data_IF_129550511327
#
_entry.id   IF_129550511327
#
_cell.length_a   1.000
_cell.length_b   1.000
_cell.length_c   1.000
_cell.angle_alpha   90.00
_cell.angle_beta   90.00
_cell.angle_gamma   90.00
#
_symmetry.space_group_name_H-M   'P 1'
#
loop_
_entity.id
_entity.type
_entity.pdbx_description
1 polymer ?
#
# COMPACT_ATOMS: atom_id res chain seq x y z
N UNK A 1 -9.34 -13.21 16.93
CA UNK A 1 -10.34 -13.31 18.11
C UNK A 1 -11.84 -12.98 17.97
N UNK A 2 -12.84 -13.12 18.82
CA UNK A 2 -14.07 -12.93 18.87
C UNK A 2 -14.43 -11.29 19.07
N UNK A 3 -13.25 -11.33 20.09
CA UNK A 3 -13.12 -9.73 20.44
C UNK A 3 -12.01 -8.89 19.96
N UNK A 4 -12.04 -9.27 18.34
CA UNK A 4 -11.27 -8.14 17.49
C UNK A 4 -11.84 -6.48 17.61
N UNK A 5 -10.42 -6.02 17.66
CA UNK A 5 -10.87 -4.65 17.54
C UNK A 5 -10.40 -3.69 16.28
N UNK A 6 -11.13 -3.57 15.22
CA UNK A 6 -10.65 -2.84 14.18
C UNK A 6 -9.68 -2.20 14.26
N UNK A 7 -8.15 -2.29 13.58
CA UNK A 7 -7.25 -0.95 14.02
C UNK A 7 -6.23 -1.96 14.36
N UNK A 8 -6.49 -2.78 15.40
CA UNK A 8 -5.51 -3.34 16.48
C UNK A 8 -4.75 -5.06 15.87
N UNK A 9 -4.32 -5.24 16.48
CA UNK A 9 -3.55 -6.45 16.49
C UNK A 9 -3.51 -7.23 17.84
N UNK A 10 -4.30 -8.02 17.96
CA UNK A 10 -4.14 -8.62 19.24
C UNK A 10 -3.09 -10.03 19.06
N UNK A 11 -2.14 -9.14 19.71
CA UNK A 11 -0.54 -9.93 19.67
C UNK A 11 -0.81 -10.83 20.67
N UNK A 12 0.08 -12.38 20.39
CA UNK A 12 -0.03 -12.69 20.47
C UNK A 12 0.86 -13.20 22.14
N UNK A 13 0.36 -13.55 23.23
CA UNK A 13 0.71 -13.30 24.16
C UNK A 13 1.87 -14.26 24.95
N UNK A 14 2.86 -13.84 25.91
CA UNK A 14 4.76 -14.77 26.02
C UNK A 14 3.76 -15.56 27.10
N UNK A 15 2.75 -15.67 27.86
CA UNK A 15 2.24 -16.50 28.72
C UNK A 15 1.21 -17.55 28.15
N UNK A 16 1.44 -17.75 26.68
CA UNK A 16 0.16 -18.31 26.25
C UNK A 16 -0.69 -17.55 25.03
N UNK A 17 -0.96 -18.03 23.93
CA UNK A 17 -1.41 -17.76 22.89
C UNK A 17 -3.20 -18.53 22.74
N UNK A 18 -4.37 -17.88 22.68
CA UNK A 18 -5.35 -18.38 22.43
C UNK A 18 -6.14 -17.80 21.31
N UNK A 19 -6.49 -18.87 19.98
CA UNK A 19 -7.33 -17.89 19.51
C UNK A 19 -8.56 -17.00 19.71
N UNK A 20 -9.34 -17.47 20.58
CA UNK A 20 -10.02 -16.50 21.47
C UNK A 20 -9.62 -14.73 22.12
N UNK A 21 -8.34 -14.59 21.66
CA UNK A 21 -8.24 -14.02 22.41
C UNK A 21 -6.58 -12.90 21.70
N UNK A 22 -6.29 -13.89 20.67
CA UNK A 22 -4.72 -13.03 20.05
C UNK A 22 -5.06 -13.91 18.27
N UNK A 23 -4.79 -13.04 17.86
CA UNK A 23 -4.06 -13.40 16.07
C UNK A 23 -2.94 -14.60 16.54
N UNK A 24 -3.48 -15.48 15.98
CA UNK A 24 -2.84 -16.99 16.08
C UNK A 24 -2.50 -17.89 14.75
N UNK A 25 -1.42 -18.27 13.89
CA UNK A 25 -1.17 -18.95 13.64
C UNK A 25 -1.68 -20.72 13.39
N UNK A 26 -3.37 -20.61 13.07
CA UNK A 26 -3.41 -22.48 13.56
C UNK A 26 -2.52 -23.54 12.66
N UNK A 27 -2.42 -23.08 11.64
CA UNK A 27 -1.61 -23.99 10.59
C UNK A 27 -1.27 -23.22 9.29
N UNK A 28 0.25 -24.38 8.67
CA UNK A 28 1.22 -24.13 7.51
C UNK A 28 1.37 -24.61 6.73
N UNK A 29 1.74 -24.71 5.47
CA UNK A 29 1.56 -25.52 4.22
C UNK A 29 2.61 -24.78 3.22
N UNK A 30 3.62 -25.76 2.74
CA UNK A 30 4.35 -24.97 2.03
C UNK A 30 3.83 -25.15 0.49
N UNK A 31 3.37 -24.50 -0.20
CA UNK A 31 3.08 -24.96 -1.73
C UNK A 31 4.03 -24.95 -2.78
N UNK A 32 4.24 -26.07 -3.88
CA UNK A 32 4.93 -25.49 -5.28
C UNK A 32 4.53 -24.43 -5.60
N UNK A 33 4.77 -23.37 -6.74
CA UNK A 33 4.56 -22.56 -7.33
C UNK A 33 3.13 -22.83 -8.24
N UNK A 34 2.86 -23.82 -8.50
CA UNK A 34 1.99 -24.38 -9.72
C UNK A 34 0.45 -25.04 -8.26
N UNK A 35 0.77 -25.37 -7.35
CA UNK A 35 -0.06 -25.76 -6.66
C UNK A 35 -0.30 -23.70 -6.01
N UNK A 36 0.28 -23.23 -5.76
CA UNK A 36 -0.08 -21.94 -5.01
C UNK A 36 -1.22 -20.97 -6.44
N UNK A 37 -0.70 -20.94 -7.38
CA UNK A 37 -0.91 -20.50 -8.27
C UNK A 37 -2.38 -21.29 -8.80
N UNK A 38 -2.90 -22.64 -8.97
CA UNK A 38 -3.75 -23.38 -8.86
C UNK A 38 -5.09 -22.82 -7.27
N UNK A 39 -4.32 -22.65 -6.65
CA UNK A 39 -5.57 -22.20 -5.77
C UNK A 39 -6.10 -20.73 -5.58
N UNK A 40 -5.01 -19.97 -6.01
CA UNK A 40 -5.07 -18.07 -6.53
C UNK A 40 -6.35 -18.43 -7.32
N UNK A 41 -6.14 -18.90 -8.48
CA UNK A 41 -7.07 -19.23 -9.68
C UNK A 41 -8.14 -18.87 -9.80
N UNK A 42 -9.23 -19.03 -9.08
CA UNK A 42 -10.09 -19.43 -8.83
C UNK A 42 -11.30 -18.12 -8.02
N UNK A 43 -10.02 -17.13 -7.25
CA UNK A 43 -10.88 -16.33 -6.30
C UNK A 43 -10.10 -14.82 -6.52
N UNK A 44 -10.68 -13.81 -6.23
CA UNK A 44 -10.33 -12.41 -5.76
C UNK A 44 -9.10 -12.81 -5.12
N UNK A 45 -7.96 -12.17 -5.26
CA UNK A 45 -6.84 -11.24 -4.31
C UNK A 45 -6.30 -10.01 -3.99
N UNK A 46 -5.93 -9.94 -3.00
CA UNK A 46 -5.07 -8.72 -2.76
C UNK A 46 -3.65 -9.30 -1.83
N UNK A 47 -2.79 -7.92 -2.95
CA UNK A 47 -1.27 -8.14 -2.25
C UNK A 47 -1.23 -7.33 -1.18
N UNK A 48 -0.65 -8.00 0.00
CA UNK A 48 0.25 -6.46 0.85
C UNK A 48 1.37 -6.99 0.65
N UNK A 49 2.19 -5.46 0.32
CA UNK A 49 3.32 -5.49 0.71
C UNK A 49 4.20 -4.68 1.92
N UNK A 50 4.76 -5.44 2.83
CA UNK A 50 5.19 -4.65 3.96
C UNK A 50 6.36 -4.13 3.92
N UNK A 51 6.03 -2.99 5.31
CA UNK A 51 7.34 -1.86 5.27
C UNK A 51 8.71 -2.12 5.53
N UNK A 52 9.50 -0.97 5.80
CA UNK A 52 10.88 -1.05 6.55
C UNK A 52 10.41 -1.59 8.15
N UNK A 53 11.48 -2.43 8.37
CA UNK A 53 11.45 -2.81 10.29
C UNK A 53 10.66 -4.00 10.39
N UNK A 54 9.86 -4.68 9.69
CA UNK A 54 8.74 -5.17 9.63
C UNK A 54 9.50 -7.10 9.97
N UNK A 55 9.08 -7.84 10.88
CA UNK A 55 9.75 -9.11 11.00
C UNK A 55 8.58 -9.74 10.35
N UNK A 56 8.44 -11.09 9.68
CA UNK A 56 7.52 -12.10 8.92
C UNK A 56 6.31 -12.23 10.17
N UNK A 57 6.28 -12.80 11.30
CA UNK A 57 4.81 -12.24 11.58
C UNK A 57 3.91 -11.32 11.98
N UNK A 58 4.78 -9.83 11.62
CA UNK A 58 4.29 -8.93 12.22
C UNK A 58 3.44 -9.03 10.70
N UNK A 59 4.05 -8.60 9.55
CA UNK A 59 3.22 -8.51 8.27
C UNK A 59 2.65 -9.74 7.78
N UNK A 60 2.51 -10.99 8.35
CA UNK A 60 1.92 -11.79 8.22
C UNK A 60 0.16 -11.35 9.25
N UNK A 61 0.51 -10.94 10.52
CA UNK A 61 -0.76 -10.79 11.21
C UNK A 61 -1.35 -8.92 11.02
N UNK A 62 -0.66 -8.04 10.17
CA UNK A 62 -1.14 -7.02 9.68
C UNK A 62 -1.90 -7.23 8.10
N UNK A 63 -1.17 -8.24 7.59
CA UNK A 63 -2.47 -9.05 6.52
C UNK A 63 -3.23 -9.52 6.82
N UNK A 64 -3.54 -10.30 7.71
CA UNK A 64 -5.02 -10.42 8.37
C UNK A 64 -5.80 -9.71 9.04
N UNK A 65 -5.22 -8.73 9.81
CA UNK A 65 -6.21 -7.61 10.18
C UNK A 65 -6.95 -6.87 9.12
N UNK A 66 -5.73 -6.24 7.78
CA UNK A 66 -6.31 -5.44 6.78
C UNK A 66 -7.37 -5.92 6.13
N UNK A 67 -7.46 -7.44 6.02
CA UNK A 67 -8.48 -8.22 5.44
C UNK A 67 -9.63 -8.46 5.92
N UNK A 68 -10.01 -8.37 7.39
CA UNK A 68 -10.52 -8.29 8.18
C UNK A 68 -11.34 -7.02 8.60
N UNK A 69 -10.55 -6.10 8.99
CA UNK A 69 -10.89 -5.01 8.91
C UNK A 69 -11.85 -4.10 7.73
N UNK A 70 -11.19 -4.55 6.87
CA UNK A 70 -11.73 -3.41 5.58
C UNK A 70 -12.54 -4.90 4.41
N UNK A 71 -13.20 -5.73 5.35
CA UNK A 71 -14.33 -6.62 4.94
C UNK A 71 -13.65 -7.18 3.19
N UNK A 72 -12.53 -7.07 3.71
CA UNK A 72 -12.25 -7.73 2.00
C UNK A 72 -12.27 -9.11 1.60
N UNK A 73 -13.36 -8.94 0.15
CA UNK A 73 -13.37 -10.37 0.33
C UNK A 73 -12.35 -11.74 -0.74
N UNK A 74 -11.54 -10.48 -1.15
CA UNK A 74 -10.46 -11.19 -1.94
C UNK A 74 -9.54 -12.11 -0.90
N UNK A 75 -8.92 -12.75 -1.26
CA UNK A 75 -7.99 -13.57 -0.66
C UNK A 75 -6.65 -12.90 -0.17
N UNK A 76 -6.53 -12.37 1.01
CA UNK A 76 -5.01 -12.18 1.16
C UNK A 76 -3.72 -12.72 0.78
N UNK A 77 -2.80 -12.12 0.02
CA UNK A 77 -1.45 -12.27 -0.16
C UNK A 77 -0.63 -11.34 0.23
N UNK A 78 0.17 -11.84 0.92
CA UNK A 78 1.47 -11.44 1.46
C UNK A 78 2.40 -11.27 0.31
N UNK A 79 3.11 -10.63 0.04
CA UNK A 79 4.62 -10.27 -0.24
C UNK A 79 5.32 -10.22 1.10
N UNK A 80 6.27 -10.78 1.45
CA UNK A 80 7.37 -10.32 2.44
C UNK A 80 8.82 -10.53 1.94
N UNK A 81 9.78 -9.65 2.37
CA UNK A 81 10.96 -9.84 1.81
C UNK A 81 11.86 -9.58 2.63
N UNK A 82 13.42 -9.88 2.89
CA UNK A 82 14.20 -10.09 3.89
C UNK A 82 14.49 -9.01 4.87
N UNK A 83 13.39 -7.80 5.20
CA UNK A 83 13.39 -6.70 6.37
C UNK A 83 14.02 -7.48 7.95
N UNK A 84 15.49 -6.81 8.25
CA UNK A 84 15.99 -7.11 8.89
C UNK A 84 15.15 -7.32 10.57
N UNK A 85 14.35 -6.14 10.66
CA UNK A 85 13.10 -6.15 12.00
C UNK A 85 13.74 -5.40 12.96
N UNK A 86 15.12 -4.62 12.53
CA UNK A 86 15.36 -3.76 13.67
C UNK A 86 15.54 -2.20 13.26
N UNK A 87 15.49 -1.06 14.27
CA UNK A 87 15.28 0.50 13.34
C UNK A 87 16.69 0.45 12.84
N UNK A 88 17.89 0.27 12.92
CA UNK A 88 19.12 0.58 12.55
C UNK A 88 19.33 -0.31 11.61
N UNK A 89 18.80 -0.63 10.99
CA UNK A 89 18.95 -1.72 9.66
C UNK A 89 18.48 -0.45 8.22
N UNK A 90 18.11 0.67 8.39
CA UNK A 90 17.27 1.01 7.20
C UNK A 90 18.38 0.68 5.95
N UNK A 91 19.50 1.04 5.87
CA UNK A 91 20.31 1.28 4.69
C UNK A 91 20.13 -0.38 4.08
N UNK A 92 20.38 -1.38 4.83
CA UNK A 92 20.23 -2.82 4.73
C UNK A 92 19.07 -3.59 4.22
N UNK A 93 17.79 -2.92 4.84
CA UNK A 93 16.61 -3.12 4.43
C UNK A 93 16.34 -2.54 3.08
N UNK A 94 16.74 -1.44 2.54
CA UNK A 94 16.96 -0.83 1.42
C UNK A 94 17.60 -1.48 0.25
N UNK A 95 18.66 -1.92 0.41
CA UNK A 95 19.16 -3.00 -0.30
C UNK A 95 18.98 -4.34 -0.49
N UNK A 96 18.02 -4.85 0.45
CA UNK A 96 16.97 -5.96 0.75
C UNK A 96 15.97 -5.84 0.23
N UNK A 97 15.17 -5.04 0.02
CA UNK A 97 14.05 -4.34 -0.81
C UNK A 97 14.37 -4.67 -2.67
N UNK A 98 14.92 -3.90 -3.17
CA UNK A 98 15.85 -3.42 -4.05
C UNK A 98 16.31 -4.86 -5.07
N UNK A 99 16.62 -6.01 -3.72
CA UNK A 99 17.25 -7.06 -4.26
C UNK A 99 15.38 -7.58 -4.72
N UNK A 100 14.74 -7.31 -3.85
CA UNK A 100 13.40 -8.38 -3.91
C UNK A 100 12.64 -7.89 -5.24
N UNK A 101 13.13 -7.22 -6.35
CA UNK A 101 12.14 -6.19 -7.13
C UNK A 101 12.02 -7.79 -8.06
N UNK A 102 12.48 -8.58 -8.69
CA UNK A 102 12.56 -9.59 -9.61
C UNK A 102 11.12 -10.39 -8.72
N UNK A 103 11.23 -10.90 -7.53
CA UNK A 103 10.46 -11.67 -6.78
C UNK A 103 9.22 -11.67 -6.48
N UNK A 104 9.06 -10.19 -6.65
CA UNK A 104 7.77 -9.77 -6.55
C UNK A 104 7.05 -9.20 -7.95
N UNK A 105 8.33 -8.97 -8.92
CA UNK A 105 7.78 -9.20 -10.44
C UNK A 105 6.89 -10.66 -11.11
N UNK A 106 7.64 -11.71 -10.41
CA UNK A 106 7.06 -13.26 -10.50
C UNK A 106 5.77 -12.93 -10.13
N UNK A 107 5.41 -12.96 -8.79
CA UNK A 107 4.24 -12.87 -8.19
C UNK A 107 3.21 -11.88 -8.59
N UNK A 108 3.53 -11.03 -9.29
CA UNK A 108 2.56 -9.68 -10.04
C UNK A 108 2.52 -10.76 -10.91
N UNK A 109 3.00 -11.02 -12.16
CA UNK A 109 2.62 -11.65 -13.27
C UNK A 109 2.21 -13.09 -12.89
N UNK A 110 1.99 -13.54 -11.84
CA UNK A 110 1.27 -14.90 -11.36
C UNK A 110 0.06 -14.51 -11.12
N UNK A 111 -0.39 -13.26 -10.53
CA UNK A 111 -1.40 -13.46 -9.60
C UNK A 111 -2.22 -12.64 -10.95
N UNK A 112 -1.95 -11.87 -11.76
CA UNK A 112 -2.56 -11.25 -12.75
C UNK A 112 -2.48 -12.51 -14.17
N UNK A 113 -2.24 -13.77 -14.02
CA UNK A 113 -2.46 -14.52 -14.99
C UNK A 113 -3.88 -14.59 -15.30
N UNK A 114 -3.92 -14.67 -16.32
CA UNK A 114 -5.54 -15.19 -17.09
C UNK A 114 -6.82 -13.76 -16.51
N UNK A 115 -6.34 -12.71 -15.87
CA UNK A 115 -7.30 -11.76 -15.22
C UNK A 115 -7.78 -10.81 -16.54
N UNK A 116 -9.06 -10.79 -16.39
CA UNK A 116 -9.32 -9.20 -17.43
C UNK A 116 -8.61 -7.88 -16.83
N UNK A 117 -8.75 -7.02 -17.43
CA UNK A 117 -8.24 -5.82 -16.58
C UNK A 117 -9.45 -4.43 -15.89
N UNK A 118 -10.33 -5.40 -15.83
CA UNK A 118 -11.43 -5.33 -15.35
C UNK A 118 -11.49 -5.91 -13.65
N UNK A 119 -10.95 -7.02 -13.71
CA UNK A 119 -10.55 -8.19 -12.47
C UNK A 119 -9.04 -7.71 -12.34
N UNK A 120 -8.70 -6.48 -11.58
CA UNK A 120 -7.42 -5.79 -11.69
C UNK A 120 -7.01 -6.11 -9.88
N UNK A 121 -5.64 -7.04 -9.88
CA UNK A 121 -5.12 -7.15 -8.69
C UNK A 121 -4.98 -5.84 -7.45
N UNK A 122 -5.37 -5.82 -6.41
CA UNK A 122 -5.37 -4.87 -5.48
C UNK A 122 -4.06 -5.12 -4.88
N UNK A 123 -3.11 -4.44 -5.03
CA UNK A 123 -2.23 -3.82 -4.36
C UNK A 123 -1.83 -2.85 -3.32
N UNK A 124 -1.50 -2.87 -2.16
CA UNK A 124 -1.31 -2.55 -1.00
C UNK A 124 -0.07 -2.42 -0.60
N UNK A 125 0.96 -1.22 -0.95
CA UNK A 125 2.30 -1.45 -0.51
C UNK A 125 2.94 -0.45 0.46
N UNK A 126 3.45 -0.46 1.66
CA UNK A 126 3.27 -0.20 2.97
C UNK A 126 4.91 0.52 2.84
N UNK A 127 5.22 1.90 3.12
CA UNK A 127 6.45 2.82 3.02
C UNK A 127 7.89 1.88 2.47
N UNK A 128 8.36 1.27 2.98
CA UNK A 128 10.08 1.13 1.96
C UNK A 128 9.51 0.07 0.81
N UNK A 129 8.09 -0.63 1.19
CA UNK A 129 7.50 -1.93 0.32
C UNK A 129 6.58 -0.98 -0.82
N UNK A 130 6.48 0.29 -0.16
CA UNK A 130 6.11 1.05 -1.64
C UNK A 130 7.15 1.52 -2.43
N UNK A 131 8.68 1.93 -2.04
CA UNK A 131 9.36 1.77 -3.20
C UNK A 131 9.28 0.41 -3.57
N UNK A 132 9.66 -0.74 -3.08
CA UNK A 132 10.00 -1.80 -3.85
C UNK A 132 9.09 -1.89 -5.00
N UNK A 133 7.73 -1.94 -4.56
CA UNK A 133 6.82 -1.78 -5.50
C UNK A 133 6.84 -0.78 -6.66
N UNK A 134 7.10 0.28 -6.51
CA UNK A 134 7.08 1.52 -7.25
C UNK A 134 8.76 0.97 -8.54
N UNK A 135 9.82 0.45 -7.70
CA UNK A 135 11.14 0.07 -8.55
C UNK A 135 10.70 -1.19 -9.65
N UNK A 136 9.57 -2.50 -9.46
CA UNK A 136 8.93 -3.35 -10.27
C UNK A 136 8.42 -3.23 -10.88
N UNK A 137 7.53 -2.05 -10.61
CA UNK A 137 6.41 -1.87 -11.92
C UNK A 137 7.13 -0.92 -13.07
N UNK A 138 8.34 0.27 -12.65
CA UNK A 138 9.48 0.36 -13.65
C UNK A 138 9.84 -0.56 -14.47
N UNK A 139 10.57 -1.67 -13.38
CA UNK A 139 11.37 -3.01 -14.39
C UNK A 139 10.07 -3.91 -15.30
N UNK A 140 8.79 -3.91 -14.93
CA UNK A 140 8.00 -4.22 -15.63
C UNK A 140 7.75 -3.90 -16.62
N UNK A 141 7.29 -2.61 -16.65
CA UNK A 141 7.39 -1.83 -17.99
C UNK A 141 8.39 -1.61 -18.77
N UNK A 142 9.55 -1.47 -18.35
CA UNK A 142 10.74 -1.45 -19.34
C UNK A 142 11.13 -3.16 -20.09
N UNK A 143 10.67 -3.89 -19.20
CA UNK A 143 10.37 -5.23 -19.34
C UNK A 143 9.28 -5.63 -20.49
N UNK A 144 8.37 -4.70 -21.30
CA UNK A 144 7.27 -4.40 -22.34
C UNK A 144 6.34 -5.35 -21.46
N UNK A 145 5.65 -5.36 -20.24
CA UNK A 145 5.06 -6.34 -19.58
C UNK A 145 3.42 -6.01 -19.00
N UNK A 146 3.32 -5.04 -20.05
CA UNK A 146 1.77 -4.09 -19.78
C UNK A 146 0.55 -4.87 -19.60
N UNK A 147 0.79 -6.03 -20.19
CA UNK A 147 -0.02 -7.07 -19.28
C UNK A 147 -0.45 -7.08 -18.22
N UNK A 148 0.56 -7.19 -17.68
CA UNK A 148 0.55 -6.68 -15.80
C UNK A 148 0.22 -5.89 -14.99
N UNK A 149 0.92 -4.98 -15.59
CA UNK A 149 0.50 -3.38 -15.50
C UNK A 149 -1.03 -2.96 -15.83
N UNK A 150 -1.46 -3.56 -16.79
CA UNK A 150 -2.76 -3.44 -16.91
C UNK A 150 -3.84 -3.86 -16.00
N UNK A 151 -3.67 -5.01 -15.09
CA UNK A 151 -4.22 -5.74 -14.25
C UNK A 151 -3.99 -5.82 -12.95
N UNK A 152 -3.21 -5.01 -12.46
CA UNK A 152 -3.40 -4.35 -10.87
C UNK A 152 -3.78 -3.10 -10.60
N UNK A 153 -3.96 -2.78 -9.61
CA UNK A 153 -4.18 -1.40 -9.11
C UNK A 153 -3.72 -1.00 -7.58
N UNK A 154 -2.84 -0.09 -7.84
CA UNK A 154 -1.47 0.07 -6.75
C UNK A 154 -1.67 1.48 -5.54
N UNK A 155 -2.21 0.59 -4.81
CA UNK A 155 -1.93 2.00 -3.27
C UNK A 155 -0.96 1.41 -2.73
N UNK A 156 0.05 3.14 -2.56
CA UNK A 156 0.98 3.55 -1.61
C UNK A 156 0.76 4.14 -0.18
N UNK A 157 0.73 3.55 0.27
CA UNK A 157 0.50 3.81 1.90
C UNK A 157 1.59 4.06 2.34
N UNK A 158 2.11 5.71 2.84
CA UNK A 158 2.88 6.35 3.51
C UNK A 158 4.27 6.09 2.70
N UNK A 159 4.15 6.30 1.43
CA UNK A 159 5.59 5.81 0.65
C UNK A 159 6.59 6.24 1.36
N UNK A 160 7.41 5.60 1.44
CA UNK A 160 9.05 6.13 2.09
C UNK A 160 9.92 6.38 0.41
N UNK A 161 9.46 6.84 -0.48
CA UNK A 161 10.47 7.29 -1.86
C UNK A 161 10.60 9.05 -1.82
N UNK A 162 11.56 8.92 -2.12
CA UNK A 162 12.04 10.47 -2.38
C UNK A 162 11.49 11.49 -3.92
N UNK A 163 10.81 11.93 -3.45
CA UNK A 163 10.08 12.74 -4.88
C UNK A 163 10.22 13.18 -6.05
N UNK A 164 11.91 13.43 -6.23
CA UNK A 164 12.08 13.51 -7.00
C UNK A 164 12.70 12.15 -8.03
N UNK A 165 13.05 10.87 -6.81
CA UNK A 165 12.91 9.78 -7.57
C UNK A 165 11.38 8.77 -7.91
N UNK A 166 10.75 9.31 -7.24
CA UNK A 166 9.50 9.21 -7.87
C UNK A 166 8.48 9.76 -9.22
N UNK A 167 9.09 10.89 -9.22
CA UNK A 167 9.04 12.03 -10.42
C UNK A 167 9.34 11.14 -11.43
N UNK A 168 10.69 10.51 -11.64
CA UNK A 168 11.41 10.02 -12.38
C UNK A 168 10.84 8.47 -12.81
N UNK A 169 10.63 7.66 -11.66
CA UNK A 169 10.00 6.92 -11.91
C UNK A 169 8.51 6.85 -12.54
N UNK A 170 7.79 7.68 -12.07
CA UNK A 170 6.66 8.04 -12.88
C UNK A 170 6.54 8.34 -14.89
N UNK A 171 7.89 9.24 -14.62
CA UNK A 171 8.00 9.55 -16.44
C UNK A 171 8.46 7.89 -17.01
N UNK A 172 9.16 7.20 -16.44
CA UNK A 172 9.59 5.63 -16.94
C UNK A 172 8.43 5.17 -17.11
N UNK A 173 7.63 4.79 -16.08
CA UNK A 173 6.75 4.07 -16.00
C UNK A 173 5.47 4.62 -16.72
N UNK A 174 5.22 5.91 -17.33
CA UNK A 174 4.30 6.53 -18.32
C UNK A 174 2.91 5.94 -17.85
N UNK A 175 2.14 6.42 -18.44
CA UNK A 175 0.01 5.90 -18.06
C UNK A 175 -0.02 4.89 -17.85
N UNK A 176 -0.98 4.36 -16.70
CA UNK A 176 -1.60 3.41 -16.24
C UNK A 176 -2.69 3.49 -16.34
N UNK A 177 -3.15 2.41 -16.75
CA UNK A 177 -4.74 1.83 -17.07
C UNK A 177 -5.93 1.90 -15.46
N UNK A 178 -5.12 1.68 -14.28
CA UNK A 178 -5.63 2.30 -13.32
C UNK A 178 -4.48 3.45 -12.54
N UNK A 179 -4.78 4.24 -11.94
CA UNK A 179 -4.54 5.72 -11.44
C UNK A 179 -3.48 5.08 -10.18
N UNK A 180 -2.07 5.16 -10.00
CA UNK A 180 -1.59 5.03 -8.77
C UNK A 180 -2.46 5.60 -7.78
N UNK A 181 -2.77 5.44 -6.34
CA UNK A 181 -3.01 6.38 -5.62
C UNK A 181 -2.33 6.20 -4.62
N UNK A 182 -2.00 7.06 -3.72
CA UNK A 182 -1.13 7.88 -3.06
C UNK A 182 -1.16 8.06 -1.71
N UNK A 183 -1.33 7.53 -0.34
CA UNK A 183 -1.98 7.94 0.68
C UNK A 183 -0.98 9.11 1.53
N UNK A 184 -0.89 10.03 2.00
CA UNK A 184 0.50 10.70 2.95
C UNK A 184 0.00 11.08 3.81
N UNK A 185 0.59 11.44 4.87
CA UNK A 185 0.15 12.22 6.07
C UNK A 185 1.23 12.97 6.25
N UNK A 186 1.34 14.29 6.27
CA UNK A 186 2.26 15.78 7.02
C UNK A 186 2.64 15.36 8.11
N UNK A 187 2.09 14.68 9.43
CA UNK A 187 2.50 14.47 10.90
C UNK A 187 3.68 13.11 10.85
N UNK A 188 3.81 12.41 9.56
CA UNK A 188 4.21 11.22 9.92
C UNK A 188 5.80 10.90 10.56
N UNK A 189 6.13 10.70 11.60
CA UNK A 189 7.47 10.71 12.05
C UNK A 189 8.41 9.75 11.66
N UNK A 190 7.93 8.59 10.86
CA UNK A 190 8.79 7.82 10.63
C UNK A 190 9.37 8.30 9.49
N UNK A 191 8.07 8.77 8.44
CA UNK A 191 9.08 9.23 7.51
C UNK A 191 9.81 10.75 7.48
N UNK A 192 9.68 11.72 8.45
CA UNK A 192 10.46 12.28 8.86
C UNK A 192 11.87 12.42 9.33
N UNK A 193 12.01 11.17 10.28
CA UNK A 193 13.18 10.42 9.85
C UNK A 193 14.11 10.06 8.93
N UNK A 194 13.26 8.96 8.17
CA UNK A 194 13.90 8.62 7.13
C UNK A 194 14.08 9.97 5.95
N UNK A 195 13.55 10.69 5.97
CA UNK A 195 13.95 11.88 5.20
C UNK A 195 15.44 12.40 6.19
N UNK A 196 15.65 12.50 7.34
CA UNK A 196 17.32 13.22 8.05
C UNK A 196 17.56 12.05 7.35
N UNK A 197 17.99 11.10 7.63
CA UNK A 197 18.82 9.86 7.33
C UNK A 197 19.35 10.24 5.85
N UNK A 198 18.22 10.85 5.00
CA UNK A 198 18.24 10.54 3.33
C UNK A 198 19.12 12.07 3.31
N UNK A 199 19.60 13.20 3.92
CA UNK A 199 19.99 14.32 3.80
C UNK A 199 18.86 14.96 3.42
N UNK A 200 18.08 15.21 4.52
CA UNK A 200 16.55 15.95 4.23
C UNK A 200 15.76 16.09 2.75
N UNK A 201 15.77 14.72 2.23
CA UNK A 201 15.06 14.70 1.09
C UNK A 201 13.84 14.68 1.37
N UNK A 202 12.73 15.07 0.54
CA UNK A 202 11.29 15.20 0.89
C UNK A 202 10.56 13.66 0.74
N UNK A 203 10.02 13.07 1.51
CA UNK A 203 9.66 11.88 1.16
C UNK A 203 7.99 11.60 0.61
N UNK A 204 7.61 11.26 -0.67
CA UNK A 204 5.92 11.04 -1.29
C UNK A 204 5.46 11.37 -0.40
N UNK A 205 5.36 10.48 0.96
CA UNK A 205 4.30 10.20 1.99
C UNK A 205 3.98 11.16 2.62
N UNK A 206 5.47 12.66 2.69
CA UNK A 206 5.06 13.51 3.66
C UNK A 206 4.26 14.88 3.12
N UNK A 207 4.21 14.63 1.59
CA UNK A 207 3.78 15.96 0.73
C UNK A 207 2.53 16.48 1.26
N UNK A 208 2.81 18.01 1.25
CA UNK A 208 0.92 18.85 1.66
C UNK A 208 0.42 18.92 -0.08
N UNK A 209 -0.97 18.55 0.56
CA UNK A 209 -1.40 18.35 -0.45
C UNK A 209 -2.23 19.63 -1.63
N UNK A 210 -2.01 20.57 -0.63
CA UNK A 210 -2.50 21.52 -0.64
C UNK A 210 -1.15 22.52 -1.49
N UNK A 211 0.26 22.30 -1.63
CA UNK A 211 1.31 22.42 -2.26
C UNK A 211 1.05 22.31 -3.62
N UNK A 212 0.59 23.56 -4.97
CA UNK A 212 0.32 23.66 -6.05
C UNK A 212 1.76 22.88 -6.71
N UNK A 213 3.04 22.73 -6.14
CA UNK A 213 3.85 21.22 -7.11
C UNK A 213 3.22 20.47 -6.95
N UNK A 214 3.02 19.81 -6.03
CA UNK A 214 2.31 18.46 -5.58
C UNK A 214 1.30 18.26 -6.81
N UNK A 215 -0.09 18.98 -6.21
CA UNK A 215 -1.28 19.50 -7.83
C UNK A 215 -0.60 18.95 -8.87
N UNK A 216 0.52 20.03 -9.45
CA UNK A 216 1.13 19.91 -10.79
C UNK A 216 1.72 18.73 -11.11
N UNK A 217 2.63 17.79 -10.35
CA UNK A 217 2.94 16.85 -10.07
C UNK A 217 1.47 15.31 -10.30
N UNK A 218 0.73 15.57 -9.45
CA UNK A 218 -0.49 14.57 -9.55
C UNK A 218 -0.97 14.65 -10.65
N UNK A 219 -1.48 16.01 -11.36
CA UNK A 219 -2.21 16.30 -12.70
C UNK A 219 -1.39 15.88 -14.12
N UNK A 220 0.16 15.78 -13.87
CA UNK A 220 1.13 15.31 -14.92
C UNK A 220 1.26 13.81 -14.95
N UNK A 221 1.00 13.36 -13.43
CA UNK A 221 1.42 11.78 -13.67
C UNK A 221 -0.03 11.17 -13.45
N UNK A 222 -1.10 11.68 -13.49
CA UNK A 222 -2.57 10.74 -13.46
C UNK A 222 -2.71 9.87 -12.05
N UNK A 223 -1.74 10.32 -11.02
CA UNK A 223 -1.72 10.16 -9.91
C UNK A 223 -2.94 10.57 -9.08
N UNK A 224 -3.76 9.73 -8.09
CA UNK A 224 -4.14 10.51 -7.24
C UNK A 224 -3.72 10.55 -5.62
N UNK A 225 -3.66 11.62 -5.08
CA UNK A 225 -3.35 11.23 -3.41
C UNK A 225 -4.39 12.04 -2.27
N UNK A 226 -4.50 11.24 -1.66
CA UNK A 226 -5.20 11.38 -0.50
C UNK A 226 -4.66 11.79 0.81
N UNK A 227 -4.96 12.75 1.57
CA UNK A 227 -4.81 13.12 2.61
C UNK A 227 -5.14 12.26 3.73
N UNK A 228 -4.80 11.44 4.71
CA UNK A 228 -5.11 11.08 5.67
C UNK A 228 -4.79 11.40 7.14
N UNK A 229 -3.75 12.69 6.59
CA UNK A 229 -3.55 13.11 8.50
C UNK A 229 -4.42 13.26 9.80
N UNK A 230 -5.57 13.17 9.40
CA UNK A 230 -7.23 13.83 10.49
C UNK A 230 -7.75 12.64 10.29
N UNK A 231 -7.41 10.98 9.82
CA UNK A 231 -7.61 9.92 10.66
C UNK A 231 -7.08 9.82 11.71
N UNK A 232 -8.44 9.20 12.49
CA UNK A 232 -7.61 8.59 14.06
C UNK A 232 -7.31 7.44 13.86
N UNK A 233 -5.91 7.34 14.78
CA UNK A 233 -5.26 6.06 14.58
C UNK A 233 -4.68 5.74 15.88
N UNK A 234 -5.16 4.96 16.61
CA UNK A 234 -4.45 4.13 18.01
C UNK A 234 -3.02 3.62 17.89
N UNK A 235 -2.47 3.21 16.26
CA UNK A 235 -1.15 2.74 15.97
C UNK A 235 -0.31 3.80 15.39
N UNK A 236 1.52 4.42 15.52
CA UNK A 236 1.70 5.33 14.54
C UNK A 236 1.22 5.70 13.96
N UNK A 237 1.42 7.30 13.42
CA UNK A 237 1.07 8.13 12.16
C UNK A 237 1.27 7.32 10.76
N UNK A 238 2.51 6.19 11.07
CA UNK A 238 3.11 5.98 9.88
C UNK A 238 1.90 4.34 9.18
N UNK A 239 1.28 3.89 10.28
CA UNK A 239 0.07 3.38 10.03
C UNK A 239 -0.95 3.71 10.17
N UNK A 240 -1.56 5.26 9.83
CA UNK A 240 -2.80 5.49 9.86
C UNK A 240 -3.87 5.15 8.51
N UNK A 241 -3.02 4.52 7.73
CA UNK A 241 -3.80 3.93 6.58
C UNK A 241 -4.77 2.63 7.01
N UNK A 242 -4.08 2.00 8.34
CA UNK A 242 -5.41 0.85 8.88
C UNK A 242 -6.80 1.40 9.08
N UNK A 243 -6.27 2.68 10.05
CA UNK A 243 -7.46 3.27 10.27
C UNK A 243 -8.50 3.94 9.07
N UNK A 244 -7.73 4.04 8.16
CA UNK A 244 -8.78 4.45 7.04
C UNK A 244 -9.38 2.90 6.61
N UNK A 245 -8.62 1.91 6.32
CA UNK A 245 -9.42 0.49 5.94
C UNK A 245 -10.29 -0.13 7.13
N UNK A 246 -10.15 0.41 8.39
CA UNK A 246 -10.83 -0.58 9.94
C UNK A 246 -11.78 0.50 9.66
N UNK A 247 -12.25 1.37 8.81
CA UNK A 247 -13.34 2.19 8.97
C UNK A 247 -13.45 3.23 10.29
N UNK A 248 -12.63 3.14 11.47
CA UNK A 248 -12.88 4.06 12.10
C UNK A 248 -12.80 5.48 11.79
N UNK A 249 -12.33 5.74 10.87
CA UNK A 249 -13.02 7.25 10.08
C UNK A 249 -14.32 7.60 10.04
N UNK A 250 -15.12 6.90 10.79
CA UNK A 250 -16.82 6.72 10.80
C UNK A 250 -17.48 6.98 9.53
N UNK A 251 -18.19 5.98 9.38
CA UNK A 251 -19.45 5.97 8.39
C UNK A 251 -19.95 6.25 6.64
N UNK A 252 -18.43 6.63 6.87
CA UNK A 252 -18.19 7.28 4.90
C UNK A 252 -17.62 6.60 4.13
N UNK A 253 -17.47 4.88 4.65
CA UNK A 253 -17.40 3.70 3.56
C UNK A 253 -18.19 2.70 3.99
N UNK A 254 -19.45 3.05 2.78
CA UNK A 254 -20.72 1.69 2.92
C UNK A 254 -20.27 1.20 1.05
N UNK A 255 -18.96 1.25 0.47
CA UNK A 255 -18.79 0.97 -0.47
C UNK A 255 -16.96 1.26 -0.50
N UNK A 256 -16.49 -0.18 -0.57
CA UNK A 256 -14.54 -0.25 -0.48
C UNK A 256 -13.96 0.59 -1.24
N UNK A 257 -12.69 1.00 0.01
CA UNK A 257 -11.53 1.84 -0.50
C UNK A 257 -11.72 1.66 -2.01
N UNK A 258 -11.38 0.82 -1.97
CA UNK A 258 -11.20 0.76 -3.47
C UNK A 258 -12.22 1.45 -4.59
N UNK A 259 -13.67 1.46 -4.31
CA UNK A 259 -14.68 2.18 -5.36
C UNK A 259 -14.64 3.38 -5.27
N UNK A 260 -14.75 3.96 -3.91
CA UNK A 260 -14.30 5.26 -3.61
C UNK A 260 -13.24 5.86 -4.43
N UNK A 261 -12.38 5.67 -4.50
CA UNK A 261 -10.91 5.69 -4.69
C UNK A 261 -11.32 5.86 -6.46
N UNK A 262 -11.32 4.63 -7.36
CA UNK A 262 -11.78 4.88 -8.48
C UNK A 262 -13.22 5.71 -8.84
N UNK A 263 -13.93 6.40 -8.15
CA UNK A 263 -15.13 7.01 -8.09
C UNK A 263 -14.15 8.49 -8.79
N UNK A 264 -12.79 8.82 -7.70
CA UNK A 264 -12.64 10.38 -7.77
C UNK A 264 -11.33 10.53 -8.44
N UNK A 265 -11.59 10.47 -9.59
CA UNK A 265 -11.10 10.80 -10.82
C UNK A 265 -9.29 11.13 -10.35
N UNK A 266 -8.62 12.20 -11.46
CA UNK A 266 -7.45 12.16 -11.43
C UNK A 266 -7.46 13.70 -10.27
N UNK A 267 -7.77 13.37 -9.10
CA UNK A 267 -8.22 14.65 -8.13
C UNK A 267 -7.31 14.97 -6.44
N UNK A 268 -7.10 15.85 -6.13
CA UNK A 268 -6.06 16.09 -4.93
C UNK A 268 -7.17 16.32 -3.86
N UNK A 269 -7.14 15.06 -2.98
CA UNK A 269 -8.32 15.16 -2.12
C UNK A 269 -7.96 15.91 -0.37
N UNK A 270 -8.86 16.94 -0.07
CA UNK A 270 -8.42 17.24 1.65
C UNK A 270 -9.37 17.23 2.24
N UNK A 271 -9.27 15.88 3.50
CA UNK A 271 -10.13 15.89 4.02
C UNK A 271 -11.08 14.56 4.03
N UNK A 272 -11.00 12.93 4.86
CA UNK A 272 -12.19 12.37 4.93
C UNK A 272 -13.12 13.04 6.54
N UNK A 273 -13.79 13.58 5.82
CA UNK A 273 -14.67 13.89 7.33
C UNK A 273 -15.57 15.47 6.91
N UNK A 274 -14.99 16.35 5.76
CA UNK A 274 -16.21 17.57 5.28
C UNK A 274 -16.26 17.27 3.49
N UNK A 275 -17.36 18.17 3.51
CA UNK A 275 -18.13 17.62 1.69
C UNK A 275 -16.87 18.14 0.93
N UNK A 276 -16.86 16.86 -0.15
CA UNK A 276 -16.04 16.91 -1.25
C UNK A 276 -16.39 18.25 -1.97
N UNK A 277 -15.22 19.31 -2.12
CA UNK A 277 -14.81 20.24 -2.52
C UNK A 277 -14.16 20.08 -4.03
N UNK A 278 -15.11 19.12 -4.85
CA UNK A 278 -14.06 19.47 -6.48
C UNK A 278 -13.12 20.13 -6.94
N UNK A 279 -12.24 20.36 -7.28
CA UNK A 279 -11.37 21.55 -7.69
C UNK A 279 -11.64 21.03 -9.22
N UNK A 280 -12.92 21.21 -10.06
CA UNK A 280 -13.71 20.95 -11.41
C UNK A 280 -13.12 22.04 -12.04
N UNK A 281 -13.15 23.07 -11.83
CA UNK A 281 -13.02 24.35 -12.11
C UNK A 281 -11.72 25.43 -12.38
N UNK A 282 -10.38 24.53 -12.58
CA UNK A 282 -9.05 25.52 -12.65
C UNK A 282 -8.48 25.26 -14.18
N UNK A 283 -9.34 24.45 -14.34
CA UNK A 283 -9.13 24.60 -16.52
C UNK A 283 -9.85 25.28 -17.24
N UNK A 284 -10.60 25.96 -16.92
CA UNK A 284 -11.54 27.09 -17.80
C UNK A 284 -10.89 28.22 -17.53
N UNK A 285 -9.45 28.89 -17.93
CA UNK A 285 -9.13 30.17 -18.59
C UNK A 285 -7.54 29.93 -18.95
#
# INVERSE_FOLDING_TARGET
PPGHRPGKIEWPDRNGSSADRNFVMRSRQTLSRDAFAKRLSREGVGLYVHGFNTRFHEALFRTAQLSVDAHIEEKPVLFTWPSAGYPGAYLADRDASDFSRAALADLLRLLTKGRSASDAVPVLAHSMGARLTMETLVQLRLAGRDDVLDRIEVILAAPDIDIDLFRAQMVSLGPMKHPITVLVSSDDLALKLSSRLSARRIRLGLVDVRDPAVQRLAVATGIRIVDITDIPTDDPAHSRYVGLLSGEAGAVVENTLFDEVRLAGAFVFNQVGGVFTGIGDVLAD
#
